data_IF_086991840167
#
_entry.id   IF_086991840167
#
_cell.length_a   1.000
_cell.length_b   1.000
_cell.length_c   1.000
_cell.angle_alpha   90.00
_cell.angle_beta   90.00
_cell.angle_gamma   90.00
#
_symmetry.space_group_name_H-M   'P 1'
#
loop_
_entity.id
_entity.type
_entity.pdbx_description
1 polymer ?
#
# COMPACT_ATOMS: atom_id res chain seq x y z
N UNK A 1 69.39 -6.72 68.57
CA UNK A 1 68.70 -5.50 67.89
C UNK A 1 68.63 -5.42 66.56
N UNK A 2 68.37 -5.65 65.67
CA UNK A 2 68.14 -6.21 64.09
C UNK A 2 67.08 -6.05 63.97
N UNK A 3 66.66 -4.54 62.87
CA UNK A 3 65.92 -4.03 61.55
C UNK A 3 65.90 -4.77 60.77
N UNK A 4 64.34 -5.49 60.59
CA UNK A 4 63.83 -5.94 59.23
C UNK A 4 63.61 -4.90 58.46
N UNK A 5 64.02 -4.50 57.59
CA UNK A 5 63.62 -3.70 56.24
C UNK A 5 62.65 -4.88 55.53
N UNK A 6 61.45 -4.24 55.17
CA UNK A 6 60.22 -4.92 54.53
C UNK A 6 60.39 -3.73 52.74
N UNK A 7 60.68 -4.83 51.95
CA UNK A 7 60.59 -4.15 50.38
C UNK A 7 59.64 -4.86 50.35
N UNK A 8 58.44 -3.23 49.55
CA UNK A 8 57.68 -3.52 48.91
C UNK A 8 57.62 -3.46 47.61
N UNK A 9 56.96 -5.27 47.12
CA UNK A 9 57.18 -5.09 45.61
C UNK A 9 55.87 -4.58 44.62
N UNK A 10 56.34 -3.08 44.49
CA UNK A 10 55.22 -2.37 43.26
C UNK A 10 55.15 -3.68 42.13
N UNK A 11 53.84 -3.88 41.84
CA UNK A 11 53.46 -4.89 40.65
C UNK A 11 53.00 -3.91 40.01
N UNK A 12 53.03 -3.91 38.45
CA UNK A 12 52.15 -3.14 37.33
C UNK A 12 51.12 -3.50 37.41
N UNK A 13 50.06 -2.17 37.11
CA UNK A 13 48.96 -2.52 37.12
C UNK A 13 49.09 -2.44 35.47
N UNK A 14 48.70 -3.85 34.93
CA UNK A 14 48.54 -3.41 33.58
C UNK A 14 46.89 -3.10 33.03
N UNK A 15 46.30 -1.91 32.79
CA UNK A 15 45.20 -1.37 32.01
C UNK A 15 44.90 -1.74 30.69
N UNK A 16 44.09 -3.25 30.93
CA UNK A 16 43.62 -3.93 29.70
C UNK A 16 42.35 -2.68 29.28
N UNK A 17 42.78 -1.28 28.42
CA UNK A 17 41.76 -1.34 27.99
C UNK A 17 40.68 -1.27 26.59
N UNK A 18 39.53 -2.52 27.69
CA UNK A 18 39.23 -3.27 26.29
C UNK A 18 38.50 -1.67 25.71
N UNK A 19 38.84 -1.93 24.23
CA UNK A 19 37.86 -0.71 23.05
C UNK A 19 36.91 -2.06 22.94
N UNK A 20 35.61 -1.52 23.86
CA UNK A 20 34.42 -1.98 23.06
C UNK A 20 34.05 -0.92 21.53
N UNK A 21 34.07 -2.10 20.57
CA UNK A 21 34.29 -1.44 19.05
C UNK A 21 32.70 -1.43 19.39
N UNK A 22 32.10 -0.23 19.69
CA UNK A 22 30.40 -0.18 19.27
C UNK A 22 30.45 -0.59 17.33
N UNK A 23 29.59 -1.08 17.14
CA UNK A 23 29.45 -1.28 15.58
C UNK A 23 27.92 -0.80 15.56
N UNK A 24 28.32 0.63 15.88
CA UNK A 24 27.26 1.54 15.51
C UNK A 24 26.94 1.08 14.17
N UNK A 25 25.86 0.58 13.63
CA UNK A 25 24.83 -0.02 12.77
C UNK A 25 24.90 1.94 11.83
N UNK A 26 25.42 1.98 10.97
CA UNK A 26 25.69 2.84 10.17
C UNK A 26 24.53 2.83 9.19
N UNK A 27 22.91 3.61 10.08
CA UNK A 27 21.49 3.51 9.25
C UNK A 27 22.54 3.87 7.52
N UNK A 28 22.17 3.23 6.54
CA UNK A 28 22.51 3.23 5.16
C UNK A 28 21.10 4.85 5.47
N UNK A 29 22.19 5.86 4.01
CA UNK A 29 21.26 6.83 4.05
C UNK A 29 19.79 6.32 3.04
N UNK A 30 18.58 7.07 3.80
CA UNK A 30 17.66 6.48 2.58
C UNK A 30 17.78 7.09 1.12
N UNK A 31 17.57 6.79 0.34
CA UNK A 31 17.56 7.02 -1.07
C UNK A 31 16.43 6.75 -1.81
N UNK A 32 15.83 7.86 -1.87
CA UNK A 32 14.22 7.96 -2.60
C UNK A 32 14.48 7.78 -3.90
N UNK A 33 13.70 6.49 -4.68
CA UNK A 33 13.71 6.13 -6.03
C UNK A 33 14.89 5.79 -6.48
N UNK A 34 15.82 4.77 -5.80
CA UNK A 34 17.21 4.48 -6.35
C UNK A 34 16.64 3.55 -7.54
N UNK A 35 17.24 4.30 -8.63
CA UNK A 35 17.29 3.22 -9.96
C UNK A 35 17.17 1.52 -9.53
N UNK A 36 17.76 1.44 -9.02
CA UNK A 36 18.05 -0.50 -8.65
C UNK A 36 17.24 -1.19 -8.13
N UNK A 37 16.48 -0.06 -7.04
CA UNK A 37 15.51 -0.73 -6.02
C UNK A 37 13.99 -0.29 -6.88
N UNK A 38 13.46 0.62 -7.88
CA UNK A 38 13.04 0.72 -8.86
C UNK A 38 12.42 -0.39 -9.88
N UNK A 39 14.05 -0.52 -10.48
CA UNK A 39 14.16 -1.75 -11.19
C UNK A 39 13.61 -3.66 -10.55
N UNK A 40 14.35 -3.22 -9.90
CA UNK A 40 13.88 -4.65 -9.09
C UNK A 40 12.14 -4.49 -8.53
N UNK A 41 11.49 -4.14 -8.12
CA UNK A 41 10.36 -4.03 -7.86
C UNK A 41 9.04 -4.25 -9.43
N UNK A 42 9.72 -3.06 -10.45
CA UNK A 42 9.03 -3.70 -11.63
C UNK A 42 9.20 -4.94 -12.65
N UNK A 43 10.81 -5.53 -11.90
CA UNK A 43 10.48 -6.52 -12.30
C UNK A 43 9.45 -7.56 -11.85
N UNK A 44 9.67 -7.38 -10.65
CA UNK A 44 8.70 -8.13 -9.83
C UNK A 44 7.60 -8.03 -10.25
N UNK A 45 6.62 -7.28 -10.74
CA UNK A 45 5.61 -6.51 -11.30
C UNK A 45 5.11 -7.56 -12.28
N UNK A 46 5.92 -7.47 -13.02
CA UNK A 46 6.21 -7.86 -14.50
C UNK A 46 5.87 -9.36 -14.34
N UNK A 47 6.88 -9.80 -13.48
CA UNK A 47 6.96 -11.13 -13.27
C UNK A 47 5.65 -12.02 -12.94
N UNK A 48 5.30 -11.91 -11.91
CA UNK A 48 4.12 -11.70 -10.98
C UNK A 48 3.07 -11.86 -12.18
N UNK A 49 2.83 -10.45 -12.91
CA UNK A 49 1.49 -10.97 -13.90
C UNK A 49 1.45 -11.93 -14.87
N UNK A 50 2.71 -12.89 -14.97
CA UNK A 50 2.64 -13.87 -16.14
C UNK A 50 2.64 -15.04 -14.97
N UNK A 51 3.15 -15.23 -13.96
CA UNK A 51 3.79 -16.59 -13.08
C UNK A 51 2.07 -17.15 -12.79
N UNK A 52 1.67 -18.06 -13.18
CA UNK A 52 0.56 -19.16 -12.78
C UNK A 52 0.67 -20.14 -11.88
N UNK A 53 2.51 -20.34 -11.45
CA UNK A 53 2.26 -21.55 -10.49
C UNK A 53 2.68 -20.65 -9.43
N UNK A 54 1.98 -21.14 -7.94
CA UNK A 54 1.72 -20.39 -6.89
C UNK A 54 2.44 -21.42 -5.82
N UNK A 55 3.40 -21.65 -6.29
CA UNK A 55 4.69 -22.21 -5.19
C UNK A 55 5.98 -20.74 -5.93
N UNK A 56 5.52 -20.78 -6.87
CA UNK A 56 6.25 -19.57 -7.41
C UNK A 56 6.25 -18.08 -6.90
N UNK A 57 4.73 -17.88 -7.00
CA UNK A 57 4.45 -16.83 -6.84
C UNK A 57 3.92 -16.49 -5.56
N UNK A 58 3.57 -17.23 -4.50
CA UNK A 58 3.63 -17.13 -3.04
C UNK A 58 5.18 -16.58 -2.61
N UNK A 59 6.39 -16.93 -3.27
CA UNK A 59 7.58 -16.22 -2.57
C UNK A 59 7.66 -15.14 -3.36
N UNK A 60 7.03 -14.40 -3.55
CA UNK A 60 7.28 -13.03 -3.73
C UNK A 60 6.22 -11.94 -2.18
N UNK A 61 5.75 -13.00 -2.16
CA UNK A 61 4.76 -12.56 -0.39
C UNK A 61 5.61 -12.49 0.77
N UNK A 62 5.64 -11.54 1.77
CA UNK A 62 6.21 -11.63 3.03
C UNK A 62 5.11 -12.73 4.05
N UNK A 63 5.60 -13.01 4.76
CA UNK A 63 4.92 -14.35 5.67
C UNK A 63 3.48 -13.71 6.34
N UNK A 64 3.55 -12.56 6.56
CA UNK A 64 2.37 -11.84 7.39
C UNK A 64 1.70 -10.77 5.96
N UNK A 65 2.09 -10.98 5.02
CA UNK A 65 0.78 -10.43 3.75
C UNK A 65 -0.48 -10.07 4.38
N UNK A 66 -1.03 -9.57 3.53
CA UNK A 66 -2.62 -9.10 3.88
C UNK A 66 -2.74 -8.36 2.32
N UNK A 67 -3.73 -9.07 1.65
CA UNK A 67 -3.92 -9.02 0.18
C UNK A 67 -5.73 -8.79 0.16
N UNK A 68 -6.16 -7.97 -0.77
CA UNK A 68 -7.24 -7.11 -0.85
C UNK A 68 -7.66 -7.95 -2.08
N UNK A 69 -8.40 -8.96 -2.33
CA UNK A 69 -8.55 -9.64 -4.04
C UNK A 69 -9.76 -8.94 -4.77
N UNK A 70 -9.99 -9.15 -5.84
CA UNK A 70 -11.09 -8.74 -6.48
C UNK A 70 -12.69 -9.08 -6.25
N UNK A 71 -12.56 -10.56 -6.01
CA UNK A 71 -14.21 -10.86 -5.54
C UNK A 71 -13.98 -11.01 -3.73
N UNK A 72 -15.59 -10.84 -3.00
CA UNK A 72 -15.60 -11.05 -2.10
C UNK A 72 -16.12 -12.34 -1.35
N UNK A 73 -15.30 -12.63 -0.44
CA UNK A 73 -14.63 -11.69 1.00
C UNK A 73 -13.30 -11.39 0.74
N UNK A 74 -12.72 -12.11 -0.16
CA UNK A 74 -11.38 -11.55 -0.68
C UNK A 74 -10.27 -10.82 -0.08
N UNK A 75 -10.37 -11.27 1.28
CA UNK A 75 -9.05 -10.57 2.72
C UNK A 75 -8.54 -11.99 2.97
N UNK A 76 -7.01 -11.91 2.26
CA UNK A 76 -6.22 -12.94 2.81
C UNK A 76 -5.50 -12.57 3.68
N UNK A 77 -5.04 -12.72 5.24
CA UNK A 77 -3.96 -12.78 5.84
C UNK A 77 -3.22 -14.08 5.90
N UNK A 78 -1.65 -13.46 5.57
CA UNK A 78 -0.68 -14.60 5.63
C UNK A 78 -0.87 -15.55 4.13
N UNK A 79 0.24 -16.07 3.74
CA UNK A 79 0.61 -17.04 2.84
C UNK A 79 -0.05 -17.99 2.31
N UNK A 80 -0.55 -18.88 3.57
CA UNK A 80 -1.17 -20.03 3.68
C UNK A 80 -2.85 -19.61 2.87
N UNK A 81 -3.05 -18.45 3.70
CA UNK A 81 -4.51 -18.18 2.96
C UNK A 81 -4.23 -17.66 1.65
N UNK A 82 -3.36 -16.37 1.48
CA UNK A 82 -2.86 -16.28 -0.14
C UNK A 82 -2.74 -16.75 -1.35
N UNK A 83 -1.64 -18.47 -0.54
CA UNK A 83 -2.08 -19.71 -1.68
C UNK A 83 -3.46 -20.35 -1.56
N UNK A 84 -4.29 -20.49 -0.53
CA UNK A 84 -5.49 -21.00 -1.05
C UNK A 84 -6.87 -19.98 -1.58
N UNK A 85 -6.33 -18.74 -1.77
CA UNK A 85 -7.44 -17.68 -2.09
C UNK A 85 -7.28 -17.90 -3.50
N UNK A 86 -5.45 -17.51 -4.32
CA UNK A 86 -5.16 -17.94 -5.36
C UNK A 86 -5.06 -18.86 -6.38
N UNK A 87 -4.77 -20.15 -5.60
CA UNK A 87 -4.58 -21.89 -6.64
C UNK A 87 -5.66 -22.11 -6.54
N UNK A 88 -6.80 -21.55 -6.74
CA UNK A 88 -8.04 -22.37 -7.47
C UNK A 88 -8.22 -21.88 -8.37
N UNK A 89 -8.12 -20.23 -8.38
CA UNK A 89 -8.16 -19.23 -10.02
C UNK A 89 -6.56 -19.63 -10.84
N UNK A 90 -5.48 -19.52 -10.06
CA UNK A 90 -4.46 -19.97 -11.28
C UNK A 90 -5.04 -21.22 -11.88
N UNK A 91 -5.41 -22.17 -11.18
CA UNK A 91 -5.40 -23.51 -11.52
C UNK A 91 -6.98 -23.81 -12.84
N UNK A 92 -7.09 -22.66 -12.51
CA UNK A 92 -8.10 -22.72 -13.96
C UNK A 92 -7.81 -21.91 -14.88
N UNK A 93 -6.55 -21.81 -15.00
CA UNK A 93 -6.49 -21.03 -16.31
C UNK A 93 -5.04 -21.74 -17.30
N UNK A 94 -5.48 -21.93 -18.58
CA UNK A 94 -4.99 -22.53 -19.26
C UNK A 94 -3.93 -22.27 -19.87
N UNK A 95 -4.01 -20.54 -20.07
CA UNK A 95 -3.17 -19.38 -20.96
C UNK A 95 -2.80 -18.10 -20.11
N UNK A 96 -2.77 -17.48 -20.35
CA UNK A 96 -2.77 -15.93 -20.26
C UNK A 96 -1.50 -15.05 -20.70
N UNK A 97 -1.93 -13.92 -21.03
CA UNK A 97 -0.94 -12.98 -21.11
C UNK A 97 -1.44 -11.56 -20.84
N UNK A 98 -0.70 -10.76 -20.16
CA UNK A 98 -0.89 -9.46 -20.18
C UNK A 98 -0.32 -8.32 -20.97
N UNK A 99 -0.73 -7.28 -20.53
CA UNK A 99 0.03 -5.64 -21.00
C UNK A 99 -0.53 -4.85 -19.77
N UNK A 100 1.20 -4.59 -19.10
CA UNK A 100 1.41 -3.46 -18.41
C UNK A 100 0.78 -2.24 -18.75
N UNK A 101 -0.18 -1.40 -18.71
CA UNK A 101 -0.65 -0.29 -18.90
C UNK A 101 0.19 0.75 -18.83
N UNK A 102 0.16 0.75 -17.02
CA UNK A 102 0.80 1.82 -16.70
C UNK A 102 1.12 0.97 -15.66
N UNK A 103 2.98 1.76 -14.70
CA UNK A 103 2.96 0.97 -13.60
C UNK A 103 3.77 2.65 -13.29
N UNK A 104 3.58 3.26 -11.91
CA UNK A 104 4.11 4.14 -11.08
C UNK A 104 4.73 3.49 -9.86
N UNK A 105 6.24 3.35 -9.76
CA UNK A 105 6.58 3.05 -8.44
C UNK A 105 7.48 4.09 -7.85
N UNK A 106 7.45 3.84 -6.70
CA UNK A 106 8.12 4.95 -5.32
C UNK A 106 8.51 3.91 -4.53
N UNK A 107 9.50 4.64 -4.63
CA UNK A 107 10.88 4.02 -2.90
C UNK A 107 11.44 4.70 -2.28
N UNK A 108 11.66 4.16 -1.01
CA UNK A 108 13.14 4.73 0.05
C UNK A 108 13.86 3.89 0.40
N UNK A 109 13.73 3.01 -0.67
CA UNK A 109 14.88 2.39 -0.63
C UNK A 109 14.56 0.90 0.97
N UNK A 110 13.77 1.29 1.88
CA UNK A 110 13.09 -0.05 2.96
C UNK A 110 11.65 -0.06 2.09
N UNK A 111 11.39 0.84 1.92
CA UNK A 111 9.91 0.46 1.58
C UNK A 111 9.48 0.59 0.21
N UNK A 112 8.29 0.21 -0.60
CA UNK A 112 8.24 0.43 -2.09
C UNK A 112 6.50 0.56 -2.25
N UNK A 113 6.16 1.26 -3.17
CA UNK A 113 4.31 1.11 -3.41
C UNK A 113 4.67 0.98 -5.28
N UNK A 114 4.18 -0.23 -5.81
CA UNK A 114 3.82 -0.35 -7.20
C UNK A 114 2.17 -0.33 -7.08
N UNK A 115 1.63 1.10 -7.97
CA UNK A 115 0.36 1.28 -8.64
C UNK A 115 0.38 0.89 -9.99
N UNK A 116 -0.32 -0.32 -10.25
CA UNK A 116 -0.31 -0.53 -11.44
C UNK A 116 -1.75 -0.79 -12.18
N UNK A 117 -1.49 -0.29 -13.80
CA UNK A 117 -3.02 -1.12 -14.35
C UNK A 117 -2.47 -1.84 -15.29
N UNK A 118 -2.70 -3.11 -15.29
CA UNK A 118 -2.80 -4.39 -16.11
C UNK A 118 -3.93 -4.85 -16.47
N UNK A 119 -3.88 -5.28 -18.00
CA UNK A 119 -4.67 -5.95 -19.22
C UNK A 119 -4.14 -7.45 -18.95
N UNK A 120 -5.46 -8.00 -18.59
CA UNK A 120 -5.47 -9.78 -19.36
C UNK A 120 -5.62 -10.48 -19.92
N UNK A 121 -5.69 -11.21 -20.88
CA UNK A 121 -6.36 -11.80 -21.60
C UNK A 121 -5.92 -13.41 -20.88
N UNK A 122 -7.06 -14.02 -20.84
CA UNK A 122 -6.65 -15.38 -20.21
C UNK A 122 -7.53 -16.32 -21.12
N UNK A 123 -7.21 -18.05 -21.29
CA UNK A 123 -8.11 -18.98 -21.68
C UNK A 123 -7.97 -19.49 -20.77
N UNK A 124 -9.42 -19.86 -20.29
CA UNK A 124 -9.55 -21.15 -18.57
C UNK A 124 -9.34 -22.56 -19.54
N UNK A 125 -9.34 -23.52 -19.13
CA UNK A 125 -9.18 -24.72 -18.80
C UNK A 125 -10.44 -25.72 -19.60
N UNK A 126 -11.38 -24.82 -19.26
CA UNK A 126 -13.14 -25.62 -19.97
C UNK A 126 -13.28 -24.49 -21.52
N UNK A 127 -12.00 -23.68 -22.06
CA UNK A 127 -11.79 -23.26 -23.48
C UNK A 127 -12.88 -21.65 -23.31
N UNK A 128 -13.07 -21.30 -22.13
CA UNK A 128 -13.65 -20.23 -22.18
C UNK A 128 -12.55 -18.70 -22.03
N UNK A 129 -13.16 -17.54 -22.66
CA UNK A 129 -12.26 -16.78 -23.14
C UNK A 129 -12.51 -15.22 -21.85
N UNK A 130 -11.23 -14.83 -21.02
CA UNK A 130 -11.97 -13.58 -20.03
C UNK A 130 -10.39 -12.48 -20.56
N UNK A 131 -11.05 -11.67 -20.46
CA UNK A 131 -10.51 -10.46 -20.95
C UNK A 131 -10.48 -9.63 -19.46
N UNK A 132 -9.73 -9.19 -18.46
CA UNK A 132 -9.81 -8.50 -17.33
C UNK A 132 -8.81 -6.75 -17.71
N UNK A 133 -8.96 -5.95 -17.13
CA UNK A 133 -8.47 -5.10 -16.72
C UNK A 133 -8.11 -4.85 -15.26
N UNK A 134 -7.57 -4.78 -14.97
CA UNK A 134 -7.18 -4.66 -13.26
C UNK A 134 -6.29 -3.20 -12.86
N UNK A 135 -6.62 -2.93 -11.82
CA UNK A 135 -6.06 -1.49 -10.97
C UNK A 135 -5.26 -2.58 -9.99
N UNK A 136 -4.01 -2.45 -9.75
CA UNK A 136 -3.31 -2.87 -8.34
C UNK A 136 -2.76 -1.82 -7.67
N UNK A 137 -2.22 -1.89 -6.50
CA UNK A 137 -1.60 -1.13 -5.44
C UNK A 137 -0.66 -1.90 -4.67
N UNK A 138 0.37 -2.54 -4.70
CA UNK A 138 1.44 -3.18 -3.60
C UNK A 138 2.67 -2.67 -3.26
N UNK A 139 2.53 -2.98 -1.82
CA UNK A 139 3.42 -2.32 -1.12
C UNK A 139 4.59 -3.42 -0.69
N UNK A 140 5.74 -2.96 -0.65
CA UNK A 140 6.87 -3.90 -0.79
C UNK A 140 7.68 -3.24 0.33
N UNK A 141 8.45 -4.69 1.34
CA UNK A 141 9.20 -3.91 2.01
C UNK A 141 10.53 -5.01 1.58
N UNK A 142 12.09 -4.47 2.10
CA UNK A 142 12.81 -5.33 2.06
C UNK A 142 13.15 -5.77 3.10
N UNK A 143 13.55 -7.08 2.94
CA UNK A 143 13.63 -8.36 3.85
C UNK A 143 14.61 -8.82 3.94
N UNK A 144 15.93 -8.57 4.51
CA UNK A 144 17.11 -8.80 4.24
C UNK A 144 17.53 -7.53 2.86
N UNK A 145 17.97 -8.51 1.46
CA UNK A 145 18.42 -8.41 0.44
C UNK A 145 17.00 -8.61 -0.68
N UNK A 146 15.93 -9.15 -0.12
CA UNK A 146 15.05 -9.05 -1.15
C UNK A 146 13.20 -8.10 -1.21
N UNK A 147 13.08 -7.65 -2.08
CA UNK A 147 11.62 -7.33 -1.87
C UNK A 147 10.58 -8.48 -1.35
N UNK A 148 9.83 -7.85 -0.71
CA UNK A 148 8.50 -9.04 -0.19
C UNK A 148 7.16 -8.13 -0.14
N UNK A 149 6.22 -8.11 -0.66
CA UNK A 149 5.07 -8.09 -1.07
C UNK A 149 4.34 -7.85 0.44
N UNK A 150 3.62 -6.88 1.16
CA UNK A 150 3.16 -7.13 2.40
C UNK A 150 2.07 -6.48 2.31
N UNK A 151 1.50 -5.59 1.16
CA UNK A 151 0.07 -5.62 1.32
C UNK A 151 0.08 -5.46 -0.37
N UNK A 152 -1.30 -6.10 -0.73
CA UNK A 152 -1.77 -5.97 -2.42
C UNK A 152 -3.20 -5.88 -1.98
N UNK A 153 -3.78 -4.98 -3.06
CA UNK A 153 -4.88 -4.18 -3.33
C UNK A 153 -5.34 -4.59 -4.70
N UNK A 154 -6.02 -5.43 -5.61
CA UNK A 154 -6.38 -5.64 -6.72
C UNK A 154 -7.84 -5.30 -6.63
N UNK A 155 -8.36 -5.00 -7.66
CA UNK A 155 -9.54 -4.29 -8.31
C UNK A 155 -9.86 -4.33 -9.68
N UNK A 156 -11.64 -4.35 -9.93
CA UNK A 156 -12.25 -3.55 -10.69
C UNK A 156 -12.73 -2.75 -10.38
N UNK A 157 -12.95 -1.73 -11.57
CA UNK A 157 -13.60 -0.41 -11.17
C UNK A 157 -15.39 -1.16 -11.50
N UNK A 158 -16.07 -0.16 -11.17
CA UNK A 158 -17.99 -0.46 -10.74
C UNK A 158 -18.25 0.51 -11.46
N UNK A 159 -19.60 -0.07 -12.42
CA UNK A 159 -20.15 1.61 -13.54
C UNK A 159 -21.22 1.66 -12.27
N UNK A 160 -20.86 3.15 -12.08
CA UNK A 160 -21.82 3.70 -10.95
C UNK A 160 -23.46 3.80 -11.00
N UNK A 161 -23.52 3.47 -12.54
CA UNK A 161 -25.16 3.43 -12.86
C UNK A 161 -25.25 2.23 -12.51
N UNK A 162 -24.87 1.15 -12.96
CA UNK A 162 -25.25 -0.35 -13.35
C UNK A 162 -25.14 -0.86 -11.75
N UNK A 163 -23.72 -0.90 -11.23
CA UNK A 163 -23.30 -0.90 -10.21
C UNK A 163 -22.51 -2.84 -10.50
N UNK A 164 -22.30 -2.57 -11.53
CA UNK A 164 -21.77 -3.87 -12.54
C UNK A 164 -19.92 -3.81 -12.33
N UNK A 165 -19.10 -4.63 -12.13
CA UNK A 165 -17.61 -4.57 -12.40
C UNK A 165 -17.41 -4.66 -13.88
N UNK A 166 -16.97 -3.70 -14.23
CA UNK A 166 -15.89 -3.15 -15.31
C UNK A 166 -14.74 -4.00 -15.72
N UNK A 167 -15.10 -5.12 -16.36
CA UNK A 167 -14.19 -6.19 -16.79
C UNK A 167 -13.04 -5.84 -17.66
N UNK A 168 -13.17 -5.36 -18.97
CA UNK A 168 -12.44 -5.29 -19.64
C UNK A 168 -12.64 -3.97 -20.61
N UNK A 169 -12.80 -3.04 -19.26
CA UNK A 169 -13.24 -1.36 -19.69
C UNK A 169 -11.57 -0.77 -19.91
N UNK A 170 -11.85 0.78 -20.51
CA UNK A 170 -10.43 0.78 -21.73
C UNK A 170 -9.75 1.39 -20.23
N UNK A 171 -8.23 1.46 -20.09
CA UNK A 171 -7.29 1.67 -19.25
C UNK A 171 -7.02 3.23 -19.60
N UNK A 172 -7.17 3.62 -18.71
CA UNK A 172 -7.22 5.42 -18.42
C UNK A 172 -5.66 5.83 -18.33
N UNK A 173 -4.45 4.51 -19.24
CA UNK A 173 -3.08 5.27 -18.97
C UNK A 173 -2.76 6.46 -18.80
N UNK A 174 -2.10 7.44 -18.53
CA UNK A 174 -1.46 8.39 -18.43
C UNK A 174 -0.05 8.97 -18.52
N UNK A 175 0.87 7.78 -18.28
CA UNK A 175 2.36 7.35 -18.15
C UNK A 175 2.92 8.11 -16.84
N UNK A 176 4.04 7.61 -17.02
CA UNK A 176 4.78 7.33 -15.03
C UNK A 176 4.41 8.96 -14.45
N UNK A 177 4.46 9.09 -13.47
CA UNK A 177 4.62 10.22 -12.21
C UNK A 177 6.01 9.93 -12.12
N UNK A 178 6.28 11.32 -11.70
CA UNK A 178 7.69 11.71 -11.35
C UNK A 178 7.32 12.16 -9.96
N UNK A 179 7.79 10.81 -8.99
CA UNK A 179 7.54 11.36 -7.72
C UNK A 179 8.45 12.34 -7.00
N UNK A 180 8.63 13.24 -5.92
CA UNK A 180 9.49 13.72 -5.34
C UNK A 180 10.78 12.86 -4.95
N UNK A 181 11.50 13.68 -5.43
CA UNK A 181 12.83 13.50 -4.89
C UNK A 181 13.61 13.39 -3.66
N UNK A 182 13.12 14.47 -2.95
CA UNK A 182 13.76 15.09 -1.94
C UNK A 182 13.10 14.93 -0.85
N UNK A 183 14.10 14.22 0.21
CA UNK A 183 13.75 14.08 1.69
C UNK A 183 13.21 15.39 2.14
N UNK A 184 11.86 14.28 2.70
CA UNK A 184 10.93 15.56 2.96
C UNK A 184 11.25 16.06 4.14
N UNK A 185 11.38 17.30 4.61
CA UNK A 185 12.29 18.01 5.74
C UNK A 185 11.38 17.36 6.77
N UNK A 186 12.58 17.25 7.97
CA UNK A 186 11.97 16.71 9.29
C UNK A 186 12.80 15.38 9.67
N UNK A 187 12.50 15.03 11.38
CA UNK A 187 12.77 13.96 12.21
C UNK A 187 12.19 13.00 11.52
N UNK A 188 12.45 11.59 11.44
CA UNK A 188 11.99 10.45 11.27
C UNK A 188 11.85 10.09 12.72
N UNK A 189 10.17 9.83 11.76
CA UNK A 189 9.43 8.87 13.54
C UNK A 189 9.93 7.54 13.93
N UNK A 190 9.71 7.03 14.76
CA UNK A 190 9.86 5.74 15.51
C UNK A 190 8.81 5.28 14.77
N UNK A 191 9.18 3.71 14.08
CA UNK A 191 7.81 3.19 13.20
C UNK A 191 6.45 2.95 14.09
N UNK A 192 6.47 2.94 15.35
CA UNK A 192 5.62 3.04 16.12
C UNK A 192 4.78 4.10 16.26
N UNK A 193 5.32 5.39 16.10
CA UNK A 193 4.75 6.62 16.16
C UNK A 193 3.97 7.14 15.06
N UNK A 194 4.95 6.14 14.14
CA UNK A 194 4.22 6.60 12.44
C UNK A 194 2.70 6.13 12.40
N UNK A 195 3.62 4.43 12.47
CA UNK A 195 2.04 4.04 12.69
C UNK A 195 0.92 4.23 13.78
N UNK A 196 0.99 5.35 14.91
CA UNK A 196 -0.20 5.53 15.37
C UNK A 196 -0.65 6.94 14.52
N UNK A 197 0.30 7.61 13.98
CA UNK A 197 0.17 8.79 13.23
C UNK A 197 -0.55 8.61 12.04
N UNK A 198 -0.56 7.86 11.30
CA UNK A 198 -1.26 7.00 10.32
C UNK A 198 -2.38 6.61 11.12
N UNK A 199 -2.86 6.30 11.96
CA UNK A 199 -3.82 5.53 12.43
C UNK A 199 -5.01 6.54 12.55
N UNK A 200 -4.64 7.72 13.26
CA UNK A 200 -5.16 9.09 13.28
C UNK A 200 -5.78 9.89 11.93
N UNK A 201 -4.42 9.94 11.49
CA UNK A 201 -4.40 10.25 10.24
C UNK A 201 -6.30 9.42 9.91
N UNK A 202 -6.00 8.41 9.60
CA UNK A 202 -7.49 7.53 8.57
C UNK A 202 -8.74 7.57 9.44
N UNK A 203 -8.56 7.90 11.03
CA UNK A 203 -9.86 8.32 11.96
C UNK A 203 -10.56 9.58 11.93
N UNK A 204 -9.67 10.28 11.26
CA UNK A 204 -9.87 12.13 11.45
C UNK A 204 -10.10 11.98 10.20
N UNK A 205 -9.21 12.19 9.32
CA UNK A 205 -9.16 12.37 7.93
C UNK A 205 -10.42 11.81 7.14
N UNK A 206 -10.87 10.60 7.23
CA UNK A 206 -11.48 9.68 6.48
C UNK A 206 -13.04 10.19 6.92
N UNK A 207 -12.75 10.39 8.06
CA UNK A 207 -14.31 10.82 8.67
C UNK A 207 -14.65 12.29 8.87
N UNK A 208 -13.60 12.67 8.22
CA UNK A 208 -14.52 14.37 7.94
C UNK A 208 -15.18 14.78 6.78
N UNK A 209 -15.75 16.20 7.46
CA UNK A 209 -16.95 16.89 6.83
C UNK A 209 -16.20 17.62 6.21
N UNK A 210 -15.44 18.46 6.46
CA UNK A 210 -14.60 19.48 6.03
C UNK A 210 -13.56 19.17 4.59
N UNK A 211 -13.86 19.99 3.47
CA UNK A 211 -12.65 18.93 2.25
C UNK A 211 -11.61 20.15 2.29
N UNK A 212 -11.43 21.09 3.10
CA UNK A 212 -9.95 21.49 3.59
C UNK A 212 -8.86 20.35 4.10
N UNK A 213 -10.07 20.23 5.45
CA UNK A 213 -8.91 18.77 6.29
C UNK A 213 -9.02 18.06 5.62
N UNK A 214 -9.74 16.95 4.86
CA UNK A 214 -9.53 15.90 3.95
C UNK A 214 -8.23 16.78 2.76
N UNK A 215 -7.78 17.64 2.19
CA UNK A 215 -6.92 17.82 0.93
C UNK A 215 -5.22 17.82 2.33
N UNK A 216 -5.95 18.55 3.34
CA UNK A 216 -5.06 18.31 4.01
C UNK A 216 -4.21 17.46 4.47
N UNK A 217 -4.82 16.27 3.84
CA UNK A 217 -3.48 14.44 4.16
C UNK A 217 -3.30 13.88 2.84
N UNK A 218 -3.47 15.26 1.65
CA UNK A 218 -3.12 15.13 0.67
C UNK A 218 -1.29 15.83 0.05
N UNK A 219 -0.60 15.22 0.34
CA UNK A 219 0.57 15.91 -0.92
C UNK A 219 1.13 17.01 -0.27
N UNK A 220 1.90 17.71 -0.13
CA UNK A 220 2.04 19.50 -0.64
C UNK A 220 2.24 18.95 -2.18
N UNK A 221 2.55 18.47 -2.91
CA UNK A 221 2.79 18.73 -3.96
C UNK A 221 1.74 17.84 -5.21
N UNK A 222 2.03 18.00 -6.28
CA UNK A 222 1.29 16.79 -7.07
C UNK A 222 1.54 16.09 -7.91
N UNK A 223 1.87 14.91 -6.93
CA UNK A 223 3.14 14.07 -7.36
C UNK A 223 1.73 13.07 -6.42
N UNK A 224 0.43 13.38 -6.97
CA UNK A 224 -0.21 12.34 -6.27
C UNK A 224 -1.54 11.23 -7.45
N UNK A 225 -1.59 10.24 -6.55
CA UNK A 225 -2.36 9.43 -7.56
C UNK A 225 -3.70 8.91 -6.90
N UNK A 226 -4.98 9.10 -7.08
CA UNK A 226 -6.05 7.90 -6.92
C UNK A 226 -6.54 7.40 -7.64
N UNK A 227 -6.28 5.78 -7.18
CA UNK A 227 -7.66 4.82 -8.13
C UNK A 227 -8.86 5.05 -7.22
N UNK A 228 -9.42 5.54 -7.69
CA UNK A 228 -10.74 5.78 -7.27
C UNK A 228 -12.14 4.37 -7.25
N UNK A 229 -12.90 4.03 -6.86
CA UNK A 229 -14.01 2.78 -6.89
C UNK A 229 -14.61 2.76 -7.77
N UNK A 230 -14.69 3.78 -8.94
CA UNK A 230 -15.50 3.78 -9.91
C UNK A 230 -14.54 3.93 -11.26
N UNK A 231 -14.28 4.38 -12.37
CA UNK A 231 -13.76 4.21 -13.54
C UNK A 231 -12.25 5.40 -13.39
N UNK A 232 -12.12 6.31 -12.09
CA UNK A 232 -11.30 7.69 -12.32
C UNK A 232 -9.97 7.14 -12.00
N UNK A 233 -8.98 7.65 -12.65
CA UNK A 233 -7.80 7.64 -11.98
C UNK A 233 -7.35 9.37 -11.91
N UNK A 234 -7.37 9.76 -10.40
CA UNK A 234 -7.37 10.81 -10.39
C UNK A 234 -5.43 11.49 -10.36
N UNK A 235 -4.68 12.10 -10.66
CA UNK A 235 -3.71 12.81 -10.58
C UNK A 235 -3.58 14.66 -10.58
N UNK A 236 -3.06 14.42 -9.32
CA UNK A 236 -2.30 15.64 -8.55
C UNK A 236 -3.86 16.76 -7.59
N UNK A 237 -3.25 17.42 -7.10
CA UNK A 237 -3.97 17.95 -5.95
C UNK A 237 -5.60 18.65 -6.49
N UNK A 238 -5.02 18.92 -8.41
CA UNK A 238 -6.18 19.89 -8.56
C UNK A 238 -7.65 18.83 -8.61
N UNK A 239 -7.16 17.84 -9.45
CA UNK A 239 -8.27 16.86 -9.76
C UNK A 239 -8.61 15.85 -8.47
N UNK A 240 -7.96 15.24 -7.30
CA UNK A 240 -8.30 14.81 -6.31
C UNK A 240 -9.14 15.75 -5.38
N UNK A 241 -9.01 17.11 -5.24
CA UNK A 241 -9.66 18.07 -4.17
C UNK A 241 -11.36 18.35 -5.35
N UNK A 242 -11.56 18.39 -6.59
CA UNK A 242 -12.37 18.63 -7.42
C UNK A 242 -13.49 17.23 -7.07
N UNK A 243 -13.10 15.81 -7.20
CA UNK A 243 -13.54 14.73 -7.54
C UNK A 243 -14.27 14.41 -5.69
N UNK A 244 -13.55 15.16 -4.61
CA UNK A 244 -13.97 14.97 -3.09
C UNK A 244 -15.27 15.99 -3.18
N UNK A 245 -14.79 17.67 -3.73
CA UNK A 245 -15.61 18.11 -3.38
C UNK A 245 -17.01 18.23 -3.51
N UNK A 246 -17.08 16.95 -5.00
CA UNK A 246 -18.37 16.93 -5.76
C UNK A 246 -19.32 15.79 -4.80
N UNK A 247 -18.34 14.44 -4.20
CA UNK A 247 -18.43 13.93 -2.86
C UNK A 247 -19.17 14.81 -1.97
N UNK A 248 -18.33 15.04 -1.35
CA UNK A 248 -18.79 15.43 0.02
C UNK A 248 -20.10 16.31 0.09
N UNK A 249 -19.99 17.01 -1.14
CA UNK A 249 -21.56 18.02 -1.34
C UNK A 249 -23.04 17.37 -1.19
N UNK A 250 -22.98 15.82 -1.05
CA UNK A 250 -23.89 14.95 -0.84
C UNK A 250 -24.14 14.76 0.49
N UNK A 251 -23.32 14.53 1.31
CA UNK A 251 -24.07 14.56 2.70
C UNK A 251 -23.57 15.57 3.61
N UNK A 252 -24.34 15.29 4.81
CA UNK A 252 -24.02 15.92 6.21
C UNK A 252 -23.12 15.43 7.66
N UNK A 253 -23.12 14.44 7.59
CA UNK A 253 -22.81 13.82 8.45
C UNK A 253 -21.64 12.51 7.55
N UNK A 254 -20.52 12.03 8.59
CA UNK A 254 -20.18 10.47 8.11
C UNK A 254 -19.55 9.81 9.59
N UNK A 255 -20.24 8.52 9.38
CA UNK A 255 -19.33 7.77 10.51
C UNK A 255 -18.57 6.55 9.75
N UNK A 256 -17.36 6.34 10.21
CA UNK A 256 -16.46 5.44 10.05
C UNK A 256 -16.21 4.49 10.90
N UNK A 257 -15.59 3.20 10.15
CA UNK A 257 -15.52 2.11 10.95
C UNK A 257 -14.63 1.27 10.32
N UNK A 258 -13.23 0.94 10.84
CA UNK A 258 -12.53 0.15 9.86
C UNK A 258 -12.38 -1.27 10.37
N UNK A 259 -13.22 -2.40 10.54
CA UNK A 259 -12.58 -3.61 10.84
C UNK A 259 -11.50 -4.04 10.67
N UNK A 260 -11.01 -4.01 9.31
CA UNK A 260 -9.49 -4.09 9.13
C UNK A 260 -8.71 -3.17 8.97
N UNK A 261 -7.50 -3.34 9.80
CA UNK A 261 -6.58 -1.91 9.55
C UNK A 261 -5.68 -2.54 9.72
N UNK A 262 -4.45 -2.40 8.70
CA UNK A 262 -2.95 -3.10 8.88
C UNK A 262 -2.34 -1.27 8.15
N UNK A 263 -1.47 -1.25 9.07
CA UNK A 263 -0.09 -0.32 8.44
C UNK A 263 0.83 -0.94 8.95
N UNK A 264 2.26 -0.53 8.24
CA UNK A 264 3.40 -0.65 8.72
C UNK A 264 4.17 0.62 7.75
N UNK A 265 5.39 0.76 8.15
CA UNK A 265 6.40 2.49 8.39
C UNK A 265 7.99 1.96 8.68
N UNK A 266 8.45 2.67 8.28
CA UNK A 266 9.69 2.75 9.07
C UNK A 266 10.25 4.14 9.65
N UNK A 267 8.98 5.69 9.85
CA UNK A 267 9.06 6.23 10.09
C UNK A 267 9.16 7.78 9.30
N UNK A 268 9.67 7.21 7.94
CA UNK A 268 9.54 8.51 7.14
C UNK A 268 8.75 7.62 5.62
N UNK A 269 8.58 6.37 5.23
CA UNK A 269 7.67 5.89 4.37
C UNK A 269 6.39 4.99 5.31
N UNK A 270 5.39 5.29 4.74
CA UNK A 270 4.29 4.27 5.57
C UNK A 270 3.24 3.75 4.52
N UNK A 271 2.64 2.84 4.76
CA UNK A 271 1.66 1.74 4.38
C UNK A 271 0.03 1.36 4.59
N UNK A 272 -0.62 1.67 4.54
CA UNK A 272 -1.72 1.10 4.81
C UNK A 272 -2.40 0.38 4.05
N UNK A 273 -3.63 -0.53 4.33
CA UNK A 273 -4.57 -1.17 4.20
C UNK A 273 -6.03 -1.24 5.04
N UNK A 274 -7.19 -1.08 5.11
CA UNK A 274 -8.18 -1.44 5.74
C UNK A 274 -9.27 -2.03 4.56
N UNK A 275 -10.40 -2.23 5.39
CA UNK A 275 -11.53 -2.48 4.82
C UNK A 275 -12.76 -1.38 6.04
N UNK A 276 -13.64 -0.94 5.36
CA UNK A 276 -14.44 0.46 5.39
C UNK A 276 -15.60 0.33 6.16
N UNK A 277 -16.55 0.73 6.67
CA UNK A 277 -17.97 0.21 6.87
C UNK A 277 -18.36 1.99 7.00
N UNK A 278 -18.62 2.49 5.85
CA UNK A 278 -19.17 4.22 6.00
C UNK A 278 -20.82 4.20 6.13
N UNK A 279 -21.23 4.97 7.29
CA UNK A 279 -22.35 5.28 7.11
C UNK A 279 -22.46 7.28 6.69
N UNK A 280 -23.11 7.60 5.36
CA UNK A 280 -23.33 8.41 5.17
C UNK A 280 -24.97 9.22 5.49
N UNK A 281 -24.72 10.42 6.37
CA UNK A 281 -26.05 10.68 6.26
C UNK A 281 -26.01 12.29 5.27
N UNK A 282 -27.09 12.09 4.64
CA UNK A 282 -27.05 12.63 3.21
C UNK A 282 -28.16 13.60 3.18
N UNK A 283 -27.65 14.60 2.47
CA UNK A 283 -28.45 16.00 2.34
C UNK A 283 -30.32 15.99 2.25
N UNK A 284 -30.64 14.54 1.86
CA UNK A 284 -32.11 14.73 1.87
C UNK A 284 -33.11 14.35 2.99
N UNK A 285 -32.22 13.67 3.94
CA UNK A 285 -32.04 13.21 5.07
C UNK A 285 -32.22 11.50 5.34
N UNK A 286 -31.81 10.94 4.27
CA UNK A 286 -31.48 9.74 3.95
C UNK A 286 -29.99 9.00 4.70
N UNK A 287 -30.13 7.72 5.23
CA UNK A 287 -28.72 7.22 4.92
C UNK A 287 -28.21 6.33 4.31
N UNK A 288 -26.52 6.47 3.31
CA UNK A 288 -25.70 5.81 2.62
C UNK A 288 -25.62 4.70 3.42
N UNK A 289 -25.01 3.52 2.96
CA UNK A 289 -24.10 2.41 4.09
C UNK A 289 -23.10 2.43 2.79
N UNK A 290 -22.01 2.69 2.75
CA UNK A 290 -20.62 1.97 2.29
C UNK A 290 -20.09 1.20 3.11
N UNK A 291 -19.63 0.00 1.48
CA UNK A 291 -18.51 -0.99 2.45
C UNK A 291 -17.57 -1.00 1.48
N UNK A 292 -16.66 0.33 1.68
CA UNK A 292 -15.12 0.36 1.12
C UNK A 292 -13.53 -0.28 1.47
N UNK A 293 -13.16 -0.35 0.48
CA UNK A 293 -11.93 -0.94 0.82
C UNK A 293 -11.03 -0.08 0.22
N UNK A 294 -9.60 0.33 1.22
CA UNK A 294 -8.83 0.98 0.92
C UNK A 294 -7.18 0.76 1.09
N UNK A 295 -6.68 1.20 0.45
CA UNK A 295 -4.95 1.37 0.76
C UNK A 295 -4.18 2.43 0.33
N UNK A 296 -3.26 2.99 0.67
CA UNK A 296 -2.70 4.13 0.95
C UNK A 296 -0.85 3.82 1.15
N UNK A 297 -0.40 4.87 -0.19
CA UNK A 297 1.15 4.85 0.07
C UNK A 297 1.47 6.24 0.52
N UNK A 298 2.06 6.21 1.91
CA UNK A 298 2.60 7.96 2.55
C UNK A 298 3.64 7.86 2.78
N UNK A 299 4.31 9.14 3.12
CA UNK A 299 5.49 9.80 3.22
C UNK A 299 5.28 10.73 4.00
N UNK A 300 6.05 11.07 4.80
CA UNK A 300 6.47 12.29 6.17
C UNK A 300 6.91 13.56 5.56
N UNK A 301 6.04 15.04 5.61
CA UNK A 301 6.49 15.92 5.24
C UNK A 301 6.66 16.73 6.70
N UNK A 302 8.15 17.31 7.11
CA UNK A 302 7.83 17.65 8.72
C UNK A 302 7.12 16.75 9.42
N UNK A 303 6.14 17.60 10.59
CA UNK A 303 5.55 16.25 11.67
C UNK A 303 4.46 16.09 11.01
N UNK A 304 3.78 16.10 9.75
CA UNK A 304 2.95 15.51 8.99
C UNK A 304 3.04 14.47 8.25
N UNK A 305 2.41 13.22 8.41
CA UNK A 305 1.69 12.41 6.73
C UNK A 305 1.00 12.66 5.80
N UNK A 306 1.45 12.67 4.84
CA UNK A 306 0.68 12.83 3.38
C UNK A 306 0.44 11.61 2.39
N UNK A 307 -0.90 10.97 2.29
CA UNK A 307 -1.35 10.19 1.22
C UNK A 307 -0.47 10.79 -0.65
N UNK A 308 -0.13 9.84 -1.07
CA UNK A 308 0.61 10.56 -2.34
C UNK A 308 0.05 9.35 -3.51
N UNK A 309 -0.13 8.41 -2.77
CA UNK A 309 -0.84 7.21 -3.88
C UNK A 309 -1.82 6.19 -3.04
N UNK A 310 -3.29 6.42 -3.53
CA UNK A 310 -4.90 5.55 -2.49
C UNK A 310 -5.13 5.12 -3.84
N UNK A 311 -5.67 3.35 -3.72
CA UNK A 311 -6.58 3.09 -4.18
C UNK A 311 -7.95 2.35 -3.12
N UNK A 312 -8.99 2.73 -3.82
CA UNK A 312 -10.15 2.89 -3.46
C UNK A 312 -11.30 1.55 -4.16
N UNK A 313 -11.76 0.67 -3.52
CA UNK A 313 -12.60 -0.18 -4.57
C UNK A 313 -13.91 -0.80 -3.52
N UNK A 314 -14.41 -1.20 -4.03
CA UNK A 314 -15.75 -2.19 -4.02
C UNK A 314 -15.30 -3.75 -4.59
N UNK A 315 -15.33 -4.75 -3.22
CA UNK A 315 -15.24 -6.25 -3.52
C UNK A 315 -16.38 -6.66 -4.87
N UNK A 316 -15.87 -7.20 -6.06
CA UNK A 316 -17.14 -8.04 -6.71
C UNK A 316 -17.84 -9.32 -5.76
N UNK A 317 -19.19 -9.31 -6.38
CA UNK A 317 -19.90 -10.64 -6.02
C UNK A 317 -19.46 -11.80 -7.38
N UNK A 318 -18.91 -12.27 -6.75
CA UNK A 318 -18.32 -13.41 -8.11
C UNK A 318 -19.75 -14.02 -8.64
N UNK A 319 -21.17 -13.98 -7.70
CA UNK A 319 -22.00 -14.72 -8.55
C UNK A 319 -22.96 -13.83 -9.62
N UNK A 320 -22.83 -12.53 -9.05
CA UNK A 320 -24.16 -11.39 -9.98
C UNK A 320 -23.03 -10.96 -10.60
N UNK A 321 -21.42 -10.58 -10.22
CA UNK A 321 -20.13 -9.68 -11.28
C UNK A 321 -20.81 -7.86 -10.96
N UNK A 322 -21.25 -8.07 -9.42
CA UNK A 322 -21.53 -6.44 -9.15
C UNK A 322 -20.96 -5.97 -7.63
N UNK A 323 -20.64 -5.00 -7.88
CA UNK A 323 -19.81 -4.31 -6.50
C UNK A 323 -21.07 -4.84 -5.53
N UNK A 324 -20.16 -4.87 -4.33
CA UNK A 324 -20.59 -5.38 -3.04
C UNK A 324 -20.70 -4.00 -2.08
N UNK A 325 -21.41 -2.67 -2.09
CA UNK A 325 -21.28 -1.13 -2.35
C UNK A 325 -21.84 -1.10 -0.59
N UNK A 326 -22.71 -1.96 -0.12
CA UNK A 326 -22.81 -1.77 1.42
C UNK A 326 -22.81 -3.35 2.17
N UNK A 327 -23.08 -2.78 3.38
CA UNK A 327 -22.99 -3.94 4.45
C UNK A 327 -24.27 -3.64 5.45
#
# INVERSE_FOLDING_TARGET
>A
MGRLKRRAAIAPLVSCLAMLASCANVEKPITFNAPADLAAIKLIETTMATETNMDKLIGYYADDATVLDIYAPGIYKGRDQIYAGFAPQMAAIQSMTHRMAEMNVATNGNFACAASQIEFDAVLKDGKKMSLSVRQLDAFKKIGNEWKIMQQHISLPIDPKSGAAIMDGPVNARGEIAWSKDPLPGPASTPEEAKAAIRTWMDVGGASTSLDMLMGYYGPGDDILVYDSFASNLRGMKEVRAHYAAIMNSYTDIKLEMPNFVVDSDGVFGVQLDTQRITLKMKDGSNQKLALRQSDCMRKSGDKWYSFLEHLSFAVDPKTGKGVMSF
#
